data_IF_663319001534
#
_entry.id   IF_663319001534
#
_cell.length_a   1.000
_cell.length_b   1.000
_cell.length_c   1.000
_cell.angle_alpha   90.00
_cell.angle_beta   90.00
_cell.angle_gamma   90.00
#
_symmetry.space_group_name_H-M   'P 1'
#
loop_
_entity.id
_entity.type
_entity.pdbx_description
1 polymer ?
#
# COMPACT_ATOMS: atom_id res chain seq x y z
N UNK A 1 14.10 -4.07 -16.60
CA UNK A 1 14.70 -5.01 -15.23
C UNK A 1 14.08 -5.62 -14.15
N UNK A 2 14.52 -6.61 -13.93
CA UNK A 2 13.46 -7.05 -13.07
C UNK A 2 14.11 -7.34 -11.69
N UNK A 3 13.65 -7.35 -10.14
CA UNK A 3 14.64 -6.90 -9.07
C UNK A 3 14.47 -6.17 -8.85
N UNK A 4 14.65 -5.22 -8.88
CA UNK A 4 14.87 -3.48 -9.40
C UNK A 4 13.69 -3.16 -7.88
N UNK A 5 14.56 -2.45 -7.09
CA UNK A 5 13.60 -1.78 -5.98
C UNK A 5 13.27 -0.68 -6.43
N UNK A 6 11.72 -0.04 -6.37
CA UNK A 6 11.45 0.91 -6.85
C UNK A 6 11.67 1.94 -5.27
N UNK A 7 12.57 3.11 -5.35
CA UNK A 7 12.49 3.42 -4.01
C UNK A 7 11.96 5.07 -3.67
N UNK A 8 11.83 6.07 -2.57
CA UNK A 8 11.85 7.04 -2.58
C UNK A 8 12.19 7.75 -3.94
N UNK A 9 13.84 7.83 -3.61
CA UNK A 9 14.67 8.81 -5.16
C UNK A 9 14.52 8.20 -5.94
N UNK A 10 13.62 7.13 -6.20
CA UNK A 10 13.19 6.92 -7.76
C UNK A 10 12.26 7.53 -8.03
N UNK A 11 11.24 7.43 -7.29
CA UNK A 11 9.84 8.61 -7.39
C UNK A 11 10.05 9.96 -7.26
N UNK A 12 11.19 10.62 -6.56
CA UNK A 12 11.15 11.77 -6.69
C UNK A 12 12.23 12.31 -8.33
N UNK A 13 13.03 11.08 -8.76
CA UNK A 13 13.44 11.47 -10.01
C UNK A 13 12.21 11.78 -11.25
N UNK A 14 11.17 10.67 -11.35
CA UNK A 14 10.18 10.28 -11.70
C UNK A 14 9.24 12.02 -12.10
N UNK A 15 9.55 12.39 -10.65
CA UNK A 15 8.50 13.92 -10.52
C UNK A 15 9.52 14.90 -11.22
N UNK A 16 10.68 15.03 -11.01
CA UNK A 16 11.56 15.39 -11.63
C UNK A 16 11.31 15.98 -13.07
N UNK A 17 11.38 14.49 -13.48
CA UNK A 17 11.53 14.30 -15.27
C UNK A 17 9.66 15.02 -15.99
N UNK A 18 8.72 14.68 -14.84
CA UNK A 18 7.70 14.89 -15.70
C UNK A 18 7.05 16.08 -15.29
N UNK A 19 7.55 17.14 -14.38
CA UNK A 19 6.95 18.09 -13.51
C UNK A 19 7.37 19.44 -14.13
N UNK A 20 8.95 19.56 -14.11
CA UNK A 20 9.62 20.44 -13.87
C UNK A 20 9.76 21.74 -13.10
N UNK A 21 9.78 20.91 -11.82
CA UNK A 21 10.24 21.33 -10.43
C UNK A 21 11.83 20.94 -10.59
N UNK A 22 12.17 21.91 -9.41
CA UNK A 22 13.94 21.29 -9.36
C UNK A 22 14.34 19.93 -8.71
N UNK A 23 15.40 18.94 -8.47
CA UNK A 23 15.61 18.13 -7.85
C UNK A 23 15.14 17.96 -6.24
N UNK A 24 14.94 19.01 -5.21
CA UNK A 24 15.63 19.38 -3.94
C UNK A 24 13.64 19.04 -3.97
N UNK A 25 12.63 20.47 -4.86
CA UNK A 25 11.60 20.24 -5.17
C UNK A 25 10.87 18.88 -5.05
N UNK A 26 11.11 18.22 -6.38
CA UNK A 26 10.80 17.12 -6.40
C UNK A 26 10.89 16.32 -5.22
N UNK A 27 12.23 16.09 -4.60
CA UNK A 27 12.33 14.97 -3.11
C UNK A 27 10.99 15.21 -2.63
N UNK A 28 10.69 16.68 -2.04
CA UNK A 28 9.76 17.27 -1.37
C UNK A 28 8.67 17.17 -1.34
N UNK A 29 8.30 17.11 -3.08
CA UNK A 29 7.03 16.72 -2.65
C UNK A 29 6.69 14.82 -2.87
N UNK A 30 7.50 14.02 -3.15
CA UNK A 30 7.48 13.26 -2.74
C UNK A 30 7.12 12.62 -1.48
N UNK A 31 8.10 13.20 -0.46
CA UNK A 31 8.03 13.10 0.70
C UNK A 31 6.61 13.43 1.14
N UNK A 32 6.04 14.61 1.06
CA UNK A 32 4.91 15.24 1.23
C UNK A 32 3.97 14.65 1.07
N UNK A 33 4.00 13.55 -0.35
CA UNK A 33 2.72 13.04 -0.53
C UNK A 33 2.73 11.66 0.05
N UNK A 34 3.89 11.16 0.64
CA UNK A 34 3.62 9.65 1.85
C UNK A 34 3.53 10.22 2.63
N UNK A 35 3.82 11.27 3.48
CA UNK A 35 3.56 12.03 4.75
C UNK A 35 2.29 11.69 4.92
N UNK A 36 1.37 12.45 3.79
CA UNK A 36 0.08 12.11 3.82
C UNK A 36 -0.45 11.29 3.78
N UNK A 37 -0.14 10.00 3.06
CA UNK A 37 -0.79 8.75 2.79
C UNK A 37 -0.76 8.17 4.13
N UNK A 38 0.76 8.32 4.66
CA UNK A 38 1.10 7.81 6.23
C UNK A 38 0.17 8.13 7.40
N UNK A 39 -0.08 9.51 7.22
CA UNK A 39 -1.01 10.27 8.40
C UNK A 39 -2.39 9.65 8.49
N UNK A 40 -2.55 9.99 6.86
CA UNK A 40 -4.35 9.75 7.03
C UNK A 40 -4.58 8.56 7.59
N UNK A 41 -3.30 6.82 7.20
CA UNK A 41 -3.61 5.49 7.93
C UNK A 41 -3.68 5.63 9.21
N UNK A 42 -2.43 6.78 9.86
CA UNK A 42 -2.20 6.73 11.29
C UNK A 42 -3.59 7.12 11.84
N UNK A 43 -3.94 7.99 11.24
CA UNK A 43 -5.69 8.65 11.90
C UNK A 43 -6.72 7.56 11.41
N UNK A 44 -6.40 6.44 10.74
CA UNK A 44 -7.60 5.14 10.61
C UNK A 44 -8.58 5.76 9.40
N UNK A 45 -7.84 6.76 8.46
CA UNK A 45 -8.42 6.73 7.04
C UNK A 45 -8.28 6.02 6.02
N UNK A 46 -9.37 5.60 5.63
CA UNK A 46 -8.74 4.98 4.06
C UNK A 46 -8.35 6.08 3.37
N UNK A 47 -7.41 5.25 2.65
CA UNK A 47 -6.72 5.89 1.39
C UNK A 47 -7.03 5.45 -0.42
N UNK A 48 -7.25 5.92 -0.98
CA UNK A 48 -8.10 5.64 -1.77
C UNK A 48 -7.94 6.26 -3.16
N UNK A 49 -6.66 5.58 -4.00
CA UNK A 49 -6.17 6.57 -4.84
C UNK A 49 -6.53 5.63 -6.48
N UNK A 50 -7.73 6.26 -7.03
CA UNK A 50 -8.26 5.73 -8.54
C UNK A 50 -7.05 4.96 -9.61
N UNK A 51 -7.55 4.16 -9.78
CA UNK A 51 -6.78 3.27 -10.39
C UNK A 51 -5.56 2.06 -10.16
N UNK A 52 -5.93 2.41 -8.90
CA UNK A 52 -4.55 2.12 -8.48
C UNK A 52 -4.61 1.19 -7.43
N UNK A 53 -5.37 1.90 -6.11
CA UNK A 53 -5.57 0.73 -5.01
C UNK A 53 -6.36 1.34 -3.71
N UNK A 54 -6.47 0.50 -2.82
CA UNK A 54 -6.61 1.42 -1.52
C UNK A 54 -5.90 0.75 -0.93
N UNK A 55 -5.50 1.93 0.60
CA UNK A 55 -5.04 1.37 1.42
C UNK A 55 -6.07 1.31 2.65
N UNK A 56 -6.18 0.78 3.89
CA UNK A 56 -6.96 0.91 4.63
C UNK A 56 -6.21 -0.05 6.15
N UNK A 57 -6.62 0.46 7.32
CA UNK A 57 -6.46 -0.19 8.54
C UNK A 57 -6.95 -1.11 9.44
N UNK A 58 -6.84 -2.12 9.07
CA UNK A 58 -7.57 -3.47 10.03
C UNK A 58 -7.39 -3.42 11.20
N UNK A 59 -8.06 -3.42 12.45
CA UNK A 59 -8.05 -3.93 13.59
C UNK A 59 -8.27 -5.38 13.74
N UNK A 60 -6.97 -6.02 14.26
CA UNK A 60 -7.18 -7.37 14.72
C UNK A 60 -7.39 -7.43 16.01
N UNK A 61 -8.54 -8.16 16.27
CA UNK A 61 -9.00 -8.20 17.51
C UNK A 61 -8.19 -9.24 18.57
N UNK A 62 -8.19 -9.38 19.97
CA UNK A 62 -7.40 -10.32 20.75
C UNK A 62 -7.98 -11.48 20.57
N UNK A 63 -6.93 -12.69 20.30
CA UNK A 63 -7.76 -13.96 20.03
C UNK A 63 -5.98 -14.90 20.74
N UNK A 64 -6.83 -16.51 20.48
CA UNK A 64 -5.85 -17.23 21.61
C UNK A 64 -4.46 -17.65 20.14
N UNK A 65 -3.78 -17.78 20.68
CA UNK A 65 -2.63 -18.85 19.74
C UNK A 65 -2.75 -19.40 20.30
N UNK A 66 -1.42 -20.75 19.33
CA UNK A 66 -1.24 -21.85 20.22
C UNK A 66 0.43 -21.88 19.92
N UNK A 67 1.34 -22.47 20.82
CA UNK A 67 2.82 -22.93 20.85
C UNK A 67 2.48 -23.76 20.59
N UNK A 68 3.55 -24.53 19.35
CA UNK A 68 3.05 -25.59 17.95
C UNK A 68 4.14 -26.46 19.38
N UNK A 69 5.02 -25.97 20.09
CA UNK A 69 6.15 -27.03 20.43
C UNK A 69 5.44 -27.70 22.01
N UNK A 70 4.87 -27.02 22.41
CA UNK A 70 3.80 -27.52 24.30
C UNK A 70 2.34 -27.74 24.07
N UNK A 71 2.24 -26.79 22.74
CA UNK A 71 0.49 -27.09 22.55
C UNK A 71 -0.41 -25.58 23.69
N UNK A 72 0.18 -25.57 24.19
CA UNK A 72 0.14 -24.30 25.44
C UNK A 72 -0.87 -22.74 24.46
N UNK A 73 -1.58 -22.59 25.28
CA UNK A 73 -2.49 -21.34 24.20
C UNK A 73 -2.09 -20.34 25.01
N UNK A 74 -1.46 -19.61 24.03
CA UNK A 74 -1.10 -17.75 24.44
C UNK A 74 -2.01 -17.36 23.71
N UNK A 75 -2.08 -15.94 24.40
CA UNK A 75 -3.03 -15.07 24.16
C UNK A 75 -2.67 -14.22 22.90
N UNK A 76 -2.80 -13.12 22.09
CA UNK A 76 -2.64 -12.97 21.30
C UNK A 76 -3.04 -11.45 21.09
N UNK A 77 -2.34 -10.22 21.32
CA UNK A 77 -3.09 -8.77 22.09
C UNK A 77 -4.19 -7.92 20.16
N UNK A 78 -4.21 -7.39 20.71
CA UNK A 78 -5.15 -6.51 19.54
C UNK A 78 -4.00 -5.86 18.25
N UNK A 79 -4.05 -5.81 17.42
CA UNK A 79 -2.82 -4.73 16.88
C UNK A 79 -3.58 -4.41 15.36
N UNK A 80 -3.00 -3.54 15.20
CA UNK A 80 -3.40 -2.79 13.77
C UNK A 80 -2.54 -3.24 12.47
N UNK A 81 -2.85 -3.66 11.38
CA UNK A 81 -2.13 -3.66 10.26
C UNK A 81 -2.70 -3.31 8.98
N UNK A 82 -1.97 -2.59 8.14
CA UNK A 82 -1.82 -1.93 6.99
C UNK A 82 -2.36 -3.39 5.81
N UNK A 83 -3.93 -3.11 5.00
CA UNK A 83 -3.87 -3.31 4.00
C UNK A 83 -4.17 -2.97 2.50
N UNK A 84 -3.46 -3.55 1.83
CA UNK A 84 -3.85 -2.73 0.07
C UNK A 84 -4.56 -3.31 -0.52
N UNK A 85 -5.32 -3.25 -1.36
CA UNK A 85 -6.11 -3.52 -2.28
C UNK A 85 -5.94 -3.14 -3.39
N UNK A 86 -5.30 -3.94 -4.68
CA UNK A 86 -4.96 -3.16 -5.77
C UNK A 86 -6.58 -2.97 -6.47
N UNK A 87 -6.67 -2.01 -7.32
CA UNK A 87 -7.74 -2.05 -8.33
C UNK A 87 -7.68 -2.87 -9.70
N UNK A 88 -8.69 -2.96 -9.99
CA UNK A 88 -8.96 -3.66 -11.18
C UNK A 88 -8.27 -3.45 -12.15
N UNK A 89 -7.96 -1.79 -12.89
CA UNK A 89 -6.86 -1.45 -13.41
C UNK A 89 -5.20 -2.11 -13.30
N UNK A 90 -5.12 -1.90 -11.67
CA UNK A 90 -3.72 -2.09 -11.37
C UNK A 90 -3.66 -3.73 -12.07
N UNK A 91 -4.64 -4.69 -11.23
CA UNK A 91 -4.28 -5.71 -11.19
C UNK A 91 -4.07 -6.34 -13.12
N UNK A 92 -4.98 -5.92 -13.82
CA UNK A 92 -4.91 -6.24 -15.66
C UNK A 92 -3.61 -5.61 -16.15
N UNK A 93 -3.62 -4.34 -15.59
CA UNK A 93 -1.88 -4.26 -16.44
C UNK A 93 -0.73 -4.92 -15.61
N UNK A 94 -0.74 -5.63 -14.62
CA UNK A 94 0.12 -6.71 -14.24
C UNK A 94 -0.18 -7.91 -14.69
N UNK A 95 -1.01 -8.49 -15.22
CA UNK A 95 -1.42 -9.05 -15.79
C UNK A 95 -1.89 -9.31 -17.53
N UNK A 96 -1.20 -7.81 -17.85
CA UNK A 96 -1.14 -7.72 -19.18
C UNK A 96 -2.12 -7.66 -20.22
N UNK A 97 -3.38 -7.53 -19.44
CA UNK A 97 -4.49 -7.34 -20.56
C UNK A 97 -5.46 -6.30 -20.12
N UNK A 98 -6.32 -6.62 -21.18
CA UNK A 98 -7.29 -4.95 -20.79
C UNK A 98 -8.21 -5.21 -19.88
N UNK A 99 -8.67 -4.29 -18.74
CA UNK A 99 -9.53 -4.49 -17.64
C UNK A 99 -10.72 -4.37 -18.53
N UNK A 100 -11.39 -5.44 -19.07
CA UNK A 100 -12.75 -5.52 -19.35
C UNK A 100 -13.00 -6.96 -19.20
N UNK A 101 -12.36 -7.50 -17.72
CA UNK A 101 -12.95 -8.89 -17.53
C UNK A 101 -13.80 -8.03 -16.42
N UNK A 102 -15.01 -9.56 -16.06
CA UNK A 102 -16.01 -8.86 -14.82
C UNK A 102 -14.96 -8.88 -13.63
N UNK A 103 -15.63 -7.83 -12.62
CA UNK A 103 -14.77 -7.64 -11.72
C UNK A 103 -15.17 -8.49 -10.49
N UNK A 104 -14.37 -9.31 -10.68
CA UNK A 104 -14.82 -10.08 -9.70
C UNK A 104 -14.77 -10.29 -7.95
N UNK A 105 -14.45 -9.79 -7.74
CA UNK A 105 -13.54 -9.37 -6.40
C UNK A 105 -13.26 -8.90 -5.75
N UNK A 106 -13.12 -8.70 -5.52
CA UNK A 106 -12.78 -8.74 -4.84
C UNK A 106 -12.16 -8.80 -3.70
N UNK A 107 -11.90 -8.49 -2.75
CA UNK A 107 -11.68 -9.47 -2.57
C UNK A 107 -10.84 -9.00 -2.08
#
# INVERSE_FOLDING_TARGET
MKGRTLTRADLAEAVYQEVGLSRSESAELVDSILAEIGDSLVSDRVVKISSFGTFSVRQKGRRIGRNPKTGEEVPIMPRKVLVFRASQVLKDRINGHASDAPDAEED
#
